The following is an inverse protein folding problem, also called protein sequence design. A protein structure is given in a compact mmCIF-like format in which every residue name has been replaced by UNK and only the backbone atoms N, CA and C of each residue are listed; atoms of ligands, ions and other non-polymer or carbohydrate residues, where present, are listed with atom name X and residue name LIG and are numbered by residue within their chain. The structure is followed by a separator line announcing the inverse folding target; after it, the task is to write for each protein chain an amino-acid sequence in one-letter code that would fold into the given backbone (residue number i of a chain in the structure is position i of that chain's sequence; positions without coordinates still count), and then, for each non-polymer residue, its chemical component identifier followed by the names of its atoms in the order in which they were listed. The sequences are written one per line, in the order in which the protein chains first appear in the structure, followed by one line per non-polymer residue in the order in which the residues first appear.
data_IF_147607314126
#
_entry.id   IF_147607314126
#
_cell.length_a   1.000
_cell.length_b   1.000
_cell.length_c   1.000
_cell.angle_alpha   90.00
_cell.angle_beta   90.00
_cell.angle_gamma   90.00
#
_symmetry.space_group_name_H-M   'P 1'
#
loop_
_entity.id
_entity.type
_entity.pdbx_description
1 polymer ?
#
# COMPACT_ATOMS: atom_id res chain seq x y z
N UNK A 1 28.30 14.72 -16.25
CA UNK A 1 26.95 15.51 -15.51
C UNK A 1 25.68 14.45 -14.93
N UNK A 2 25.75 13.57 -15.24
CA UNK A 2 24.29 12.64 -15.07
C UNK A 2 24.62 11.60 -13.84
N UNK A 3 25.79 11.28 -13.66
CA UNK A 3 25.70 10.04 -12.67
C UNK A 3 25.45 10.64 -10.88
N UNK A 4 25.66 11.86 -11.15
CA UNK A 4 25.66 13.11 -9.72
C UNK A 4 24.03 12.81 -9.26
N UNK A 5 23.14 13.35 -10.55
CA UNK A 5 21.93 12.90 -9.76
C UNK A 5 21.08 12.22 -9.49
N UNK A 6 21.61 11.31 -10.39
CA UNK A 6 20.96 9.47 -9.88
C UNK A 6 21.54 9.06 -8.70
N UNK A 7 22.51 9.55 -8.46
CA UNK A 7 23.35 9.04 -6.44
C UNK A 7 22.25 10.14 -5.88
N UNK A 8 22.10 11.38 -5.90
CA UNK A 8 21.06 12.29 -5.39
C UNK A 8 19.73 12.00 -4.93
N UNK A 9 19.37 11.34 -5.91
CA UNK A 9 17.48 10.88 -6.12
C UNK A 9 17.03 9.99 -5.17
N UNK A 10 18.66 8.67 -5.21
CA UNK A 10 18.43 7.23 -4.11
C UNK A 10 18.48 7.62 -3.25
N UNK A 11 19.35 8.76 -3.08
CA UNK A 11 19.85 9.14 -1.27
C UNK A 11 18.29 9.82 -0.72
N UNK A 12 17.92 10.79 -1.12
CA UNK A 12 16.21 11.51 -0.68
C UNK A 12 15.31 9.64 -0.27
N UNK A 13 15.30 8.81 -1.11
CA UNK A 13 14.38 8.20 -1.14
C UNK A 13 14.69 7.01 0.80
N UNK A 14 15.78 7.27 0.59
CA UNK A 14 16.37 6.62 1.85
C UNK A 14 16.34 7.43 3.04
N UNK A 15 15.41 8.71 2.77
CA UNK A 15 14.73 9.50 4.14
C UNK A 15 13.65 9.55 3.89
N UNK A 16 12.73 8.55 3.41
CA UNK A 16 11.31 8.73 3.58
C UNK A 16 10.57 8.16 4.71
N UNK A 17 10.95 8.68 6.01
CA UNK A 17 10.38 8.29 6.94
C UNK A 17 9.06 7.86 7.06
N UNK A 18 8.29 6.85 7.51
CA UNK A 18 6.56 6.51 7.47
C UNK A 18 6.27 7.09 8.16
N UNK A 19 5.43 7.97 8.20
CA UNK A 19 4.48 8.61 9.09
C UNK A 19 2.89 7.42 9.74
N UNK A 20 4.03 7.53 10.88
CA UNK A 20 2.69 6.44 11.83
C UNK A 20 2.01 7.39 13.00
N UNK A 21 0.95 7.27 12.70
CA UNK A 21 -0.23 7.60 14.04
C UNK A 21 -1.15 6.50 14.31
N UNK A 22 -0.83 6.57 16.12
CA UNK A 22 -1.21 5.87 16.80
C UNK A 22 -2.68 6.15 17.24
N UNK A 23 -3.79 5.68 16.53
CA UNK A 23 -5.52 6.27 17.68
C UNK A 23 -5.77 4.46 18.42
N UNK A 24 -5.63 5.52 19.98
CA UNK A 24 -6.14 4.16 20.96
C UNK A 24 -7.28 4.44 21.67
N UNK A 25 -7.83 2.71 20.97
CA UNK A 25 -9.70 3.47 21.65
C UNK A 25 -9.62 1.99 22.69
N UNK A 26 -11.07 1.56 23.06
CA UNK A 26 -11.42 1.12 24.11
C UNK A 26 -11.91 -0.51 23.59
N UNK A 27 -11.91 -0.31 22.31
CA UNK A 27 -12.30 -1.05 21.36
C UNK A 27 -11.32 -2.87 21.39
N UNK A 28 -11.35 -3.89 21.59
CA UNK A 28 -10.33 -5.00 21.71
C UNK A 28 -9.95 -5.08 20.04
N UNK A 29 -10.71 -4.64 18.95
CA UNK A 29 -9.93 -4.44 17.33
C UNK A 29 -9.03 -3.34 17.27
N UNK A 30 -7.95 -3.98 16.07
CA UNK A 30 -6.91 -3.40 15.71
C UNK A 30 -7.44 -3.11 14.29
N UNK A 31 -7.51 -2.02 14.20
CA UNK A 31 -7.22 -1.83 12.68
C UNK A 31 -5.87 -0.95 11.91
N UNK A 32 -5.65 -1.41 11.10
CA UNK A 32 -4.24 -0.90 10.25
C UNK A 32 -4.54 -0.08 8.85
N UNK A 33 -4.65 0.91 8.94
CA UNK A 33 -4.40 2.02 7.39
C UNK A 33 -3.05 2.28 7.03
N UNK A 34 -3.04 1.52 5.83
CA UNK A 34 -1.51 2.10 5.19
C UNK A 34 -2.08 2.97 4.32
N UNK A 35 -1.45 4.22 4.36
CA UNK A 35 -1.71 5.24 3.51
C UNK A 35 -0.59 5.78 2.15
N UNK A 36 -0.79 5.45 0.63
CA UNK A 36 0.41 6.00 0.35
C UNK A 36 -0.52 7.50 -0.66
N UNK A 37 0.38 8.46 -0.42
CA UNK A 37 0.03 9.85 -1.49
C UNK A 37 0.51 9.55 -2.68
N UNK A 38 -0.49 8.65 -3.52
CA UNK A 38 -0.16 7.65 -4.69
C UNK A 38 -1.63 6.94 -5.03
N UNK A 39 -2.18 8.25 -5.55
CA UNK A 39 -3.81 7.55 -6.08
C UNK A 39 -4.15 8.13 -8.04
N UNK A 40 -4.96 7.70 -8.18
CA UNK A 40 -5.23 7.92 -10.11
C UNK A 40 -4.41 8.65 -10.34
N UNK A 41 -4.34 9.97 -10.00
CA UNK A 41 -3.31 11.10 -10.41
C UNK A 41 -2.34 10.88 -11.00
N UNK A 42 -1.83 9.64 -10.25
CA UNK A 42 -0.69 9.14 -10.39
C UNK A 42 -0.25 8.40 -11.65
N UNK A 43 -2.03 7.96 -12.10
CA UNK A 43 -1.89 7.06 -13.29
C UNK A 43 -0.92 7.05 -14.69
N UNK A 44 -0.23 6.42 -15.11
CA UNK A 44 0.40 6.50 -16.68
C UNK A 44 -0.51 7.26 -17.28
N UNK A 45 -0.41 8.36 -18.32
CA UNK A 45 -1.40 9.04 -19.79
C UNK A 45 -2.11 7.80 -20.30
N UNK A 46 -1.12 6.25 -20.46
CA UNK A 46 -1.40 5.05 -21.46
C UNK A 46 -2.16 3.81 -20.49
N UNK A 47 -2.41 4.72 -19.29
CA UNK A 47 -2.76 3.24 -18.11
C UNK A 47 -3.47 3.62 -16.76
N UNK A 48 -4.69 4.67 -17.43
CA UNK A 48 -5.81 4.93 -16.39
C UNK A 48 -6.34 3.54 -16.11
N UNK A 49 -6.52 3.47 -14.46
CA UNK A 49 -6.40 3.05 -13.64
C UNK A 49 -5.96 1.92 -13.22
N UNK A 50 -4.53 1.99 -13.46
CA UNK A 50 -3.41 1.72 -12.86
C UNK A 50 -3.08 1.41 -11.14
N UNK A 51 -3.44 2.46 -10.69
CA UNK A 51 -3.46 2.71 -9.49
C UNK A 51 -4.52 1.23 -9.14
N UNK A 52 -5.96 1.67 -9.25
CA UNK A 52 -6.82 0.77 -8.65
C UNK A 52 -6.69 -0.46 -8.90
N UNK A 53 -5.93 -0.97 -10.06
CA UNK A 53 -5.41 -2.46 -10.72
C UNK A 53 -4.39 -3.00 -9.53
N UNK A 54 -3.50 -2.06 -8.86
CA UNK A 54 -2.43 -2.33 -8.18
C UNK A 54 -3.23 -2.23 -6.89
N UNK A 55 -4.12 -1.55 -6.53
CA UNK A 55 -4.21 -1.74 -4.97
C UNK A 55 -5.49 -2.74 -5.01
N UNK A 56 -5.77 -3.27 -6.33
CA UNK A 56 -6.40 -4.54 -6.08
C UNK A 56 -6.32 -5.74 -6.10
N UNK A 57 -4.93 -5.72 -6.56
CA UNK A 57 -3.62 -6.77 -6.08
C UNK A 57 -3.07 -6.96 -5.01
N UNK A 58 -3.25 -5.76 -4.43
CA UNK A 58 -2.50 -5.96 -2.73
C UNK A 58 -3.15 -6.31 -2.25
N UNK A 59 -4.68 -6.13 -2.27
CA UNK A 59 -5.28 -6.48 -1.10
C UNK A 59 -5.97 -7.90 -1.36
N UNK A 60 -5.96 -8.10 -2.83
CA UNK A 60 -7.01 -9.60 -3.59
C UNK A 60 -5.70 -10.55 -4.24
N UNK A 61 -4.59 -10.17 -3.85
CA UNK A 61 -3.46 -10.96 -4.68
C UNK A 61 -2.87 -12.11 -3.51
N UNK A 62 -1.83 -13.19 -3.77
CA UNK A 62 -0.89 -13.67 -3.37
C UNK A 62 0.40 -12.52 -3.13
N UNK A 63 1.04 -13.08 -1.57
CA UNK A 63 2.20 -12.07 -1.41
C UNK A 63 3.39 -13.13 -2.17
N UNK A 64 4.52 -13.08 -2.37
CA UNK A 64 5.66 -13.55 -2.55
C UNK A 64 6.09 -14.93 -1.87
N UNK A 65 5.05 -15.20 -0.78
CA UNK A 65 5.53 -16.26 0.59
C UNK A 65 4.42 -16.54 0.57
N UNK A 66 3.32 -16.01 0.35
CA UNK A 66 1.86 -16.65 0.50
C UNK A 66 0.72 -16.79 -0.78
N UNK A 67 0.46 -17.85 -0.91
CA UNK A 67 -0.53 -17.49 -1.99
C UNK A 67 -2.10 -17.11 -1.13
N UNK A 68 -3.37 -16.56 -2.23
CA UNK A 68 -4.04 -15.80 -1.42
C UNK A 68 -4.74 -16.84 -0.37
N UNK A 69 -5.11 -17.61 -1.00
CA UNK A 69 -5.81 -18.74 -0.16
C UNK A 69 -5.28 -18.76 1.02
N UNK A 70 -3.89 -19.02 1.53
CA UNK A 70 -3.12 -19.40 2.60
C UNK A 70 -3.17 -17.55 3.55
N UNK A 71 -3.65 -16.66 3.19
CA UNK A 71 -3.72 -15.52 3.20
C UNK A 71 -4.81 -15.41 3.89
N UNK A 72 -5.73 -16.11 3.51
CA UNK A 72 -7.43 -16.24 3.61
C UNK A 72 -7.87 -16.90 4.98
N UNK A 73 -7.10 -17.99 5.10
CA UNK A 73 -6.69 -19.21 5.83
C UNK A 73 -6.17 -18.45 7.15
N UNK A 74 -5.00 -17.61 6.94
CA UNK A 74 -4.23 -17.02 8.18
C UNK A 74 -5.04 -16.06 8.92
N UNK A 75 -6.24 -15.29 8.13
CA UNK A 75 -6.94 -14.14 8.70
C UNK A 75 -8.26 -14.83 8.96
N UNK A 76 -8.62 -16.18 8.38
CA UNK A 76 -10.24 -16.87 9.12
C UNK A 76 -10.07 -16.75 10.64
N UNK A 77 -9.29 -17.23 11.72
CA UNK A 77 -9.42 -17.44 13.45
C UNK A 77 -9.35 -16.17 14.01
N UNK A 78 -8.93 -15.39 13.05
CA UNK A 78 -8.91 -13.69 13.70
C UNK A 78 -10.11 -13.10 13.38
N UNK A 79 -11.04 -13.48 12.79
CA UNK A 79 -12.37 -13.01 12.22
C UNK A 79 -11.54 -11.57 11.00
N UNK A 80 -10.47 -11.30 10.54
CA UNK A 80 -9.94 -10.50 10.05
C UNK A 80 -10.07 -10.20 8.40
N UNK A 81 -10.04 -8.83 7.81
CA UNK A 81 -10.05 -8.62 6.38
C UNK A 81 -9.22 -7.84 6.18
N UNK A 82 -9.29 -7.79 4.34
CA UNK A 82 -8.16 -6.53 3.96
C UNK A 82 -8.65 -6.47 2.71
N UNK A 83 -8.25 -5.28 2.49
CA UNK A 83 -9.35 -4.56 1.44
C UNK A 83 -8.55 -3.22 0.88
N UNK A 84 -8.56 -2.82 -0.49
CA UNK A 84 -8.05 -1.34 -0.71
C UNK A 84 -9.02 -0.03 -1.20
N UNK A 85 -8.45 0.81 -0.70
CA UNK A 85 -9.43 2.07 -1.70
C UNK A 85 -8.91 2.86 -2.40
N UNK A 86 -9.04 3.39 -3.63
CA UNK A 86 -8.29 4.31 -4.27
C UNK A 86 -8.66 5.43 -4.73
N UNK A 87 -8.45 6.17 -4.38
CA UNK A 87 -8.94 8.26 -4.74
C UNK A 87 -8.21 8.86 -5.87
N UNK A 88 -8.09 10.07 -5.89
CA UNK A 88 -7.54 10.42 -6.51
C UNK A 88 -5.70 10.70 -6.39
N UNK A 89 -6.02 11.30 -4.98
CA UNK A 89 -4.41 11.76 -4.55
C UNK A 89 -3.88 10.33 -3.33
N UNK A 90 -4.81 9.74 -3.28
CA UNK A 90 -4.58 8.54 -2.32
C UNK A 90 -4.66 7.10 -2.48
N UNK A 91 -4.40 6.39 -1.78
CA UNK A 91 -4.45 4.85 -2.13
C UNK A 91 -4.13 4.20 -0.17
#
# INVERSE_FOLDING_TARGET
MKPLALSLLIFTAALAQMRVVTLPGKSPLVSFRIVFTAGSVTDPPDKAGAAYLTAMMLAHGGTREMTYHAVLDAMFPMAGSLDAQVDKEMV
#
